data_IF_728242498042
#
_entry.id   IF_728242498042
#
_cell.length_a   1.000
_cell.length_b   1.000
_cell.length_c   1.000
_cell.angle_alpha   90.00
_cell.angle_beta   90.00
_cell.angle_gamma   90.00
#
_symmetry.space_group_name_H-M   'P 1'
#
loop_
_entity.id
_entity.type
_entity.pdbx_description
1 polymer ?
#
# COMPACT_ATOMS: atom_id res chain seq x y z
N UNK A 1 -4.95 -16.42 -27.10
CA UNK A 1 -4.52 -16.87 -25.16
C UNK A 1 -3.48 -16.53 -24.43
N UNK A 2 -2.35 -17.09 -24.99
CA UNK A 2 -0.91 -16.42 -24.81
C UNK A 2 -0.73 -15.19 -24.63
N UNK A 3 -1.34 -13.79 -25.85
CA UNK A 3 -1.14 -12.62 -25.52
C UNK A 3 -2.17 -12.39 -23.85
N UNK A 4 -3.13 -12.73 -23.80
CA UNK A 4 -4.07 -12.65 -22.83
C UNK A 4 -3.31 -12.83 -21.24
N UNK A 5 -2.19 -13.82 -21.52
CA UNK A 5 -1.94 -13.68 -20.50
C UNK A 5 -0.81 -12.97 -19.99
N UNK A 6 0.08 -12.95 -21.05
CA UNK A 6 0.98 -11.62 -21.18
C UNK A 6 0.65 -10.31 -20.76
N UNK A 7 -0.31 -9.94 -20.82
CA UNK A 7 -1.15 -8.53 -20.33
C UNK A 7 -1.29 -8.80 -19.26
N UNK A 8 -1.71 -9.83 -18.09
CA UNK A 8 -2.13 -9.82 -17.24
C UNK A 8 -0.83 -10.23 -16.22
N UNK A 9 0.26 -10.39 -16.87
CA UNK A 9 1.40 -10.60 -16.40
C UNK A 9 1.93 -9.08 -16.24
N UNK A 10 1.95 -8.33 -17.03
CA UNK A 10 2.78 -7.29 -17.29
C UNK A 10 2.14 -6.11 -16.09
N UNK A 11 0.81 -5.73 -16.30
CA UNK A 11 -0.05 -5.34 -15.59
C UNK A 11 0.15 -6.01 -13.78
N UNK A 12 0.31 -7.19 -13.44
CA UNK A 12 0.80 -7.25 -12.04
C UNK A 12 2.26 -7.18 -11.58
N UNK A 13 3.03 -6.62 -12.72
CA UNK A 13 4.48 -6.11 -12.27
C UNK A 13 4.23 -4.55 -12.40
N UNK A 14 3.52 -4.19 -12.86
CA UNK A 14 3.44 -2.56 -12.83
C UNK A 14 3.02 -2.33 -11.63
N UNK A 15 1.99 -3.00 -11.21
CA UNK A 15 1.55 -2.84 -9.90
C UNK A 15 2.33 -3.29 -8.58
N UNK A 16 3.10 -4.19 -8.92
CA UNK A 16 4.07 -4.37 -7.91
C UNK A 16 5.27 -3.98 -7.94
N UNK A 17 5.50 -2.90 -8.95
CA UNK A 17 6.07 -1.50 -9.01
C UNK A 17 6.16 -0.50 -8.05
N UNK A 18 4.80 -0.37 -8.33
CA UNK A 18 4.17 0.70 -7.75
C UNK A 18 3.54 0.78 -6.29
N UNK A 19 3.43 -0.75 -5.61
CA UNK A 19 3.55 -1.08 -4.53
C UNK A 19 5.18 -0.80 -3.56
N UNK A 20 5.99 -1.41 -4.75
CA UNK A 20 7.43 -1.00 -3.81
C UNK A 20 7.62 0.67 -3.59
N UNK A 21 7.38 1.16 -4.75
CA UNK A 21 7.55 2.77 -4.83
C UNK A 21 6.68 3.32 -3.12
N UNK A 22 5.74 3.25 -2.97
CA UNK A 22 4.63 3.42 -1.97
C UNK A 22 5.40 3.01 -0.39
N UNK A 23 6.01 1.81 -0.35
CA UNK A 23 6.98 1.07 0.58
C UNK A 23 8.47 1.66 1.36
N UNK A 24 8.89 2.05 -0.41
CA UNK A 24 10.06 3.03 0.06
C UNK A 24 9.73 4.39 0.27
N UNK A 25 8.51 5.34 0.39
CA UNK A 25 8.55 6.51 0.75
C UNK A 25 7.96 6.40 2.22
N UNK A 26 7.10 5.13 2.48
CA UNK A 26 6.46 5.00 4.32
C UNK A 26 7.94 5.31 4.95
N UNK A 27 8.70 5.15 5.39
CA UNK A 27 9.84 5.90 6.51
C UNK A 27 9.81 6.75 6.92
N UNK A 28 9.69 7.85 5.51
CA UNK A 28 9.88 9.50 5.52
C UNK A 28 8.75 9.98 5.76
N UNK A 29 7.62 8.73 5.44
CA UNK A 29 5.67 9.61 5.71
C UNK A 29 6.02 9.67 7.28
N UNK A 30 5.28 11.35 7.66
CA UNK A 30 4.39 11.54 8.93
C UNK A 30 3.79 10.48 9.75
N UNK A 31 3.01 9.97 8.87
CA UNK A 31 2.17 8.74 9.67
C UNK A 31 2.37 7.17 9.15
N UNK A 32 4.02 7.53 9.43
CA UNK A 32 4.85 5.78 9.08
C UNK A 32 4.37 4.99 10.40
N UNK A 33 3.99 5.56 11.63
CA UNK A 33 3.85 4.86 12.44
C UNK A 33 2.55 4.48 13.14
N UNK A 34 1.24 4.87 12.08
CA UNK A 34 0.31 4.65 11.93
C UNK A 34 0.17 3.34 11.14
N UNK A 35 1.22 3.63 9.68
CA UNK A 35 0.64 2.45 8.68
C UNK A 35 1.33 0.94 9.08
N UNK A 36 2.37 1.42 10.42
CA UNK A 36 3.18 0.05 10.71
C UNK A 36 1.71 -0.69 11.55
N UNK A 37 1.15 0.16 12.84
CA UNK A 37 0.40 -0.39 13.69
C UNK A 37 -0.79 -0.61 12.89
N UNK A 38 -1.52 -0.41 11.96
CA UNK A 38 -2.65 -0.93 10.91
C UNK A 38 -1.80 -2.52 10.17
N UNK A 39 -1.19 -2.39 9.83
CA UNK A 39 -0.23 -3.48 9.49
C UNK A 39 -0.25 -4.71 10.42
N UNK A 40 -0.19 -4.10 11.78
CA UNK A 40 -0.32 -5.70 12.51
C UNK A 40 -1.48 -6.01 13.11
N UNK A 41 -2.81 -5.03 12.46
CA UNK A 41 -3.98 -5.84 12.39
C UNK A 41 -3.84 -7.50 11.50
N UNK A 42 -4.30 -8.53 11.92
CA UNK A 42 -4.63 -9.61 10.74
C UNK A 42 -5.24 -9.44 9.64
N UNK A 43 -4.40 -9.18 8.38
CA UNK A 43 -5.26 -9.17 7.21
C UNK A 43 -5.17 -7.57 6.85
N UNK A 44 -4.37 -6.61 7.43
CA UNK A 44 -4.65 -5.71 6.67
C UNK A 44 -2.73 -5.62 5.93
N UNK A 45 -2.82 -5.41 5.05
CA UNK A 45 -2.06 -5.27 3.81
C UNK A 45 -1.20 -3.84 4.06
N UNK A 46 -0.26 -3.28 2.96
CA UNK A 46 0.31 -2.13 2.93
C UNK A 46 -0.37 -1.05 2.15
N UNK A 47 -1.50 -1.58 1.48
CA UNK A 47 -2.20 -0.47 0.55
C UNK A 47 -3.42 -0.42 1.99
N UNK A 48 -3.87 -1.13 1.80
CA UNK A 48 -5.11 -1.08 2.77
C UNK A 48 -4.56 0.10 3.98
N UNK A 49 -3.28 -0.32 4.74
CA UNK A 49 -3.12 0.78 5.57
C UNK A 49 -2.59 2.12 5.26
N UNK A 50 -2.07 1.89 3.67
CA UNK A 50 -1.81 3.72 3.58
C UNK A 50 -2.94 4.49 3.05
N UNK A 51 -4.26 3.78 2.46
CA UNK A 51 -4.86 3.91 1.56
C UNK A 51 -6.38 4.65 3.10
N UNK A 52 -6.29 3.77 4.58
CA UNK A 52 -6.27 4.34 5.74
C UNK A 52 -5.72 5.71 6.38
N UNK A 53 -4.45 5.62 5.85
CA UNK A 53 -3.74 6.47 6.69
C UNK A 53 -4.12 7.93 6.09
N UNK A 54 -4.62 7.56 4.83
CA UNK A 54 -4.69 9.20 3.60
C UNK A 54 -5.95 9.46 3.97
N UNK A 55 -7.04 8.87 3.84
CA UNK A 55 -8.24 9.11 3.92
C UNK A 55 -8.32 9.80 5.59
N UNK A 56 -7.83 9.20 6.74
CA UNK A 56 -7.62 9.81 8.11
C UNK A 56 -7.20 10.19 8.05
N UNK A 57 -5.87 10.65 7.82
CA UNK A 57 -4.74 11.77 8.00
C UNK A 57 -4.38 11.82 9.60
N UNK A 58 -4.87 12.85 10.33
CA UNK A 58 -4.94 12.75 12.09
C UNK A 58 -5.63 11.72 12.49
N UNK A 59 -5.37 10.54 13.10
CA UNK A 59 -5.89 9.71 13.72
C UNK A 59 -6.99 10.06 15.44
N UNK A 60 -5.81 11.42 15.83
CA UNK A 60 -6.27 11.63 17.05
C UNK A 60 -7.73 12.88 17.18
N UNK A 61 -8.00 12.63 15.97
CA UNK A 61 -9.36 13.61 16.23
C UNK A 61 -10.38 12.69 16.32
N UNK A 62 -10.75 11.01 16.17
CA UNK A 62 -11.45 10.39 16.39
C UNK A 62 -11.23 9.75 18.15
#
# INVERSE_FOLDING_TARGET
MQEMVEAVRLSKERVERLEKVIEEFIPTWSLARVVRALQTLRGVDLIVAVTYATEVGDVTRF
#
